data_IF_151583683328
#
_entry.id   IF_151583683328
#
_cell.length_a   1.000
_cell.length_b   1.000
_cell.length_c   1.000
_cell.angle_alpha   90.00
_cell.angle_beta   90.00
_cell.angle_gamma   90.00
#
_symmetry.space_group_name_H-M   'P 1'
#
loop_
_entity.id
_entity.type
_entity.pdbx_description
1 polymer ?
#
# COMPACT_ATOMS: atom_id res chain seq x y z
N UNK A 1 15.78 -17.57 37.67
CA UNK A 1 16.44 -17.11 37.22
C UNK A 1 15.81 -17.32 35.70
N UNK A 2 14.83 -16.29 35.32
CA UNK A 2 14.67 -16.52 33.88
C UNK A 2 15.71 -16.29 33.13
N UNK A 3 15.33 -18.04 31.84
CA UNK A 3 16.11 -18.16 30.12
C UNK A 3 16.13 -16.62 29.54
N UNK A 4 16.99 -16.35 29.20
CA UNK A 4 17.38 -15.12 28.26
C UNK A 4 16.71 -15.37 26.81
N UNK A 5 15.74 -14.89 25.94
CA UNK A 5 14.97 -14.88 24.48
C UNK A 5 16.95 -14.26 23.99
N UNK A 6 16.74 -15.00 23.05
CA UNK A 6 18.13 -14.45 21.94
C UNK A 6 17.21 -14.02 20.54
N UNK A 7 17.20 -13.42 19.97
CA UNK A 7 16.79 -12.79 18.51
C UNK A 7 17.65 -13.05 17.54
N UNK A 8 17.99 -13.83 16.81
CA UNK A 8 18.51 -13.40 15.54
C UNK A 8 17.59 -12.91 14.55
N UNK A 9 19.59 -11.89 14.11
CA UNK A 9 18.34 -10.62 12.94
C UNK A 9 19.67 -10.65 12.11
N UNK A 10 19.13 -11.31 10.57
CA UNK A 10 20.42 -11.10 9.56
C UNK A 10 20.47 -9.35 9.40
N UNK A 11 21.80 -9.24 9.35
CA UNK A 11 22.65 -7.85 9.56
C UNK A 11 22.26 -7.37 8.15
N UNK A 12 21.80 -7.74 7.25
CA UNK A 12 21.58 -7.18 5.72
C UNK A 12 19.85 -7.05 5.47
N UNK A 13 19.27 -7.94 6.38
CA UNK A 13 18.27 -7.87 6.26
C UNK A 13 17.15 -6.23 5.98
N UNK A 14 17.33 -5.65 7.21
CA UNK A 14 16.99 -3.90 7.37
C UNK A 14 17.50 -3.30 5.14
N UNK A 15 18.58 -3.69 5.23
CA UNK A 15 18.82 -2.58 3.65
C UNK A 15 18.73 -3.80 2.32
N UNK A 16 18.50 -4.64 2.26
CA UNK A 16 17.58 -5.46 2.02
C UNK A 16 15.76 -5.44 1.33
N UNK A 17 15.24 -5.00 2.86
CA UNK A 17 13.54 -4.44 2.68
C UNK A 17 13.71 -2.89 2.44
N UNK A 18 14.62 -1.93 2.81
CA UNK A 18 14.88 -0.67 2.01
C UNK A 18 15.01 -1.03 0.61
N UNK A 19 16.14 -1.99 0.01
CA UNK A 19 15.71 -1.57 -1.19
C UNK A 19 15.02 -2.13 -2.21
N UNK A 20 14.28 -3.45 -1.94
CA UNK A 20 13.00 -3.52 -2.28
C UNK A 20 11.65 -2.87 -2.15
N UNK A 21 11.67 -2.02 -0.74
CA UNK A 21 10.31 -1.04 -0.76
C UNK A 21 10.66 -0.22 -1.49
N UNK A 22 11.92 0.60 -1.86
CA UNK A 22 12.58 1.67 -2.93
C UNK A 22 12.54 1.42 -4.55
N UNK A 23 12.49 0.22 -4.68
CA UNK A 23 12.11 -0.51 -6.00
C UNK A 23 10.55 -0.83 -6.70
N UNK A 24 9.51 -1.06 -5.41
CA UNK A 24 8.26 -0.99 -5.61
C UNK A 24 7.54 -0.14 -6.09
N UNK A 25 8.24 1.19 -5.49
CA UNK A 25 7.22 2.36 -5.03
C UNK A 25 7.78 3.07 -6.38
N UNK A 26 6.42 3.58 -7.15
CA UNK A 26 4.86 4.24 -6.18
C UNK A 26 3.80 3.04 -6.09
N UNK A 27 4.46 1.73 -6.54
CA UNK A 27 3.54 0.75 -7.15
C UNK A 27 3.16 0.05 -5.21
N UNK A 28 2.15 -0.50 -5.03
CA UNK A 28 2.10 -1.53 -4.10
C UNK A 28 2.99 -2.63 -4.05
N UNK A 29 2.66 -2.85 -5.28
CA UNK A 29 3.09 -4.78 -5.65
C UNK A 29 3.96 -4.46 -7.56
N UNK A 30 4.60 -5.88 -7.76
CA UNK A 30 5.01 -6.23 -8.70
C UNK A 30 3.16 -6.30 -10.10
N UNK A 31 2.28 -6.99 -9.26
CA UNK A 31 1.23 -7.62 -10.33
C UNK A 31 0.21 -6.17 -9.32
N UNK A 32 0.48 -5.26 -8.72
CA UNK A 32 -0.64 -4.25 -8.15
C UNK A 32 -0.41 -3.43 -8.79
N UNK A 33 -1.17 -1.72 -8.93
CA UNK A 33 -0.82 -0.99 -8.80
C UNK A 33 -0.64 -0.22 -7.33
N UNK A 34 -1.05 1.08 -7.18
CA UNK A 34 -1.07 2.18 -5.91
C UNK A 34 -1.83 1.74 -4.92
N UNK A 35 -2.22 1.50 -3.99
CA UNK A 35 -3.23 1.54 -2.94
C UNK A 35 -3.02 2.33 -2.07
N UNK A 36 -4.04 2.83 -0.92
CA UNK A 36 -4.15 3.68 0.29
C UNK A 36 -3.54 2.88 1.08
N UNK A 37 -2.82 1.71 1.17
CA UNK A 37 -2.28 1.22 2.24
C UNK A 37 -0.79 1.73 2.06
N UNK A 38 -0.38 2.14 1.26
CA UNK A 38 0.96 2.84 1.18
C UNK A 38 1.61 4.04 1.74
N UNK A 39 0.11 4.49 1.98
CA UNK A 39 -0.13 6.47 3.36
C UNK A 39 0.84 5.92 4.21
N UNK A 40 0.02 4.76 5.46
CA UNK A 40 0.83 4.59 6.42
C UNK A 40 2.04 3.90 6.48
N UNK A 41 2.45 3.23 5.13
CA UNK A 41 3.88 2.43 5.11
C UNK A 41 4.87 3.59 4.75
N UNK A 42 4.48 4.71 3.72
CA UNK A 42 5.56 6.12 3.76
C UNK A 42 5.07 6.72 4.84
N UNK A 43 4.29 6.91 5.80
CA UNK A 43 3.98 8.06 6.52
C UNK A 43 3.64 7.54 8.19
N UNK A 44 2.99 8.09 9.02
CA UNK A 44 2.58 7.45 10.15
C UNK A 44 1.76 6.39 9.89
N UNK A 45 2.46 5.29 10.92
CA UNK A 45 3.21 5.21 11.74
C UNK A 45 4.59 4.23 11.69
N UNK A 46 4.79 4.07 9.80
CA UNK A 46 5.82 3.29 9.79
C UNK A 46 7.21 3.89 9.21
N UNK A 47 7.03 5.28 8.67
CA UNK A 47 7.94 6.25 7.98
C UNK A 47 9.31 5.34 7.30
N UNK A 48 8.89 4.31 6.94
CA UNK A 48 9.39 3.44 6.08
C UNK A 48 10.37 3.97 4.70
N UNK A 49 10.28 5.07 4.71
CA UNK A 49 11.16 5.91 3.59
C UNK A 49 12.03 7.07 4.18
N UNK A 50 13.28 6.89 3.77
CA UNK A 50 14.21 8.66 3.81
C UNK A 50 14.50 8.86 2.77
N UNK A 51 13.96 8.56 1.71
CA UNK A 51 13.69 9.43 0.56
C UNK A 51 12.72 9.90 0.09
N UNK A 52 12.97 11.63 0.06
CA UNK A 52 11.71 12.70 0.20
C UNK A 52 11.26 12.32 -1.57
N UNK A 53 12.02 13.11 -2.98
CA UNK A 53 11.78 12.85 -3.45
C UNK A 53 10.92 11.45 -4.15
N UNK A 54 11.16 10.23 -3.49
CA UNK A 54 10.24 9.07 -3.75
C UNK A 54 9.14 9.13 -3.15
N UNK A 55 9.01 9.56 -1.91
CA UNK A 55 8.29 9.61 -1.04
C UNK A 55 7.19 10.95 -1.57
N UNK A 56 7.32 12.00 -1.97
CA UNK A 56 6.99 13.09 -2.70
C UNK A 56 5.53 12.38 -3.87
N UNK A 57 6.39 11.72 -4.68
CA UNK A 57 5.96 11.03 -6.05
C UNK A 57 4.98 9.84 -5.34
N UNK A 58 5.65 9.63 -4.82
CA UNK A 58 4.43 8.00 -4.24
C UNK A 58 3.33 8.43 -3.46
N UNK A 59 3.11 9.42 -2.74
CA UNK A 59 2.18 10.58 -2.35
C UNK A 59 1.30 10.94 -3.23
N UNK A 60 1.57 12.05 -4.28
CA UNK A 60 1.35 12.53 -4.96
C UNK A 60 0.26 11.29 -6.30
N UNK A 61 0.79 10.21 -6.15
CA UNK A 61 0.47 8.99 -7.01
C UNK A 61 -1.25 8.54 -6.54
N UNK A 62 -0.75 8.59 -4.98
CA UNK A 62 -2.02 8.07 -4.32
C UNK A 62 -2.81 8.81 -4.09
N UNK A 63 -2.84 10.10 -3.74
CA UNK A 63 -3.95 11.15 -3.61
C UNK A 63 -3.91 11.54 -5.16
N UNK A 64 -4.03 11.73 -6.27
CA UNK A 64 -4.09 11.59 -7.45
C UNK A 64 -5.15 10.90 -7.98
N UNK A 65 -4.98 9.38 -7.55
CA UNK A 65 -5.51 8.04 -7.67
C UNK A 65 -6.33 7.82 -7.30
N UNK A 66 -6.27 8.04 -5.49
CA UNK A 66 -7.28 7.42 -4.75
C UNK A 66 -8.31 8.06 -4.28
N UNK A 67 -7.53 9.71 -4.13
CA UNK A 67 -8.35 10.54 -3.13
C UNK A 67 -9.96 10.78 -4.37
N UNK A 68 -10.80 10.89 -3.04
CA UNK A 68 -12.03 11.17 -3.46
C UNK A 68 -12.84 12.40 -2.69
N UNK A 69 -14.21 12.69 -2.86
CA UNK A 69 -14.81 13.23 -1.66
C UNK A 69 -14.90 13.23 -0.47
N UNK A 70 -15.08 11.46 0.15
CA UNK A 70 -15.08 11.24 1.45
C UNK A 70 -14.05 10.63 1.65
N UNK A 71 -12.78 10.74 1.40
CA UNK A 71 -11.49 10.00 1.46
C UNK A 71 -10.77 9.27 0.22
N UNK A 72 -10.31 8.39 0.54
CA UNK A 72 -9.31 7.78 -0.30
C UNK A 72 -10.44 6.41 -0.42
N UNK A 73 -10.22 5.86 -1.99
CA UNK A 73 -10.40 4.16 -2.34
C UNK A 73 -9.52 3.38 -1.92
N UNK A 74 -9.42 1.88 -1.37
CA UNK A 74 -8.28 1.25 -1.43
C UNK A 74 -7.36 1.30 -2.31
N UNK A 75 -8.06 0.86 -3.12
CA UNK A 75 -6.95 0.65 -4.45
C UNK A 75 -7.58 0.85 -5.62
N UNK A 76 -7.08 0.91 -6.96
CA UNK A 76 -7.56 1.18 -8.30
C UNK A 76 -8.96 0.46 -8.51
N UNK A 77 -10.17 0.65 -9.00
CA UNK A 77 -11.28 -0.28 -9.61
C UNK A 77 -11.74 -1.25 -8.18
N UNK A 78 -11.66 -0.04 -6.80
CA UNK A 78 -12.49 -0.76 -5.76
C UNK A 78 -13.73 -0.38 -5.79
N UNK A 79 -15.05 -1.69 -5.91
CA UNK A 79 -16.29 -1.62 -6.29
C UNK A 79 -16.85 -1.95 -5.07
N UNK A 80 -16.23 -1.92 -3.58
CA UNK A 80 -17.15 -2.40 -2.48
C UNK A 80 -17.68 -0.92 -1.93
N UNK A 81 -18.74 -0.97 -1.85
CA UNK A 81 -20.27 -0.30 -1.58
C UNK A 81 -20.11 1.01 -2.27
N UNK A 82 -19.80 0.47 -3.23
CA UNK A 82 -20.19 1.31 -4.59
C UNK A 82 -21.68 1.55 -4.95
N UNK A 83 -22.31 2.25 -5.45
CA UNK A 83 -23.60 2.32 -6.58
C UNK A 83 -23.59 0.75 -7.47
N UNK A 84 -22.22 0.69 -8.45
CA UNK A 84 -22.28 -0.73 -9.08
C UNK A 84 -22.08 -2.29 -7.87
N UNK A 85 -22.04 -1.87 -6.76
CA UNK A 85 -21.96 -2.92 -5.95
C UNK A 85 -23.30 -3.49 -5.62
N UNK A 86 -23.73 -4.98 -6.34
CA UNK A 86 -25.18 -5.96 -6.28
C UNK A 86 -25.09 -6.57 -5.00
N UNK A 87 -25.54 -5.96 -3.88
CA UNK A 87 -25.57 -6.46 -2.74
C UNK A 87 -25.90 -8.04 -2.58
N UNK A 88 -26.78 -9.06 -3.76
CA UNK A 88 -27.30 -10.21 -3.45
C UNK A 88 -26.05 -11.15 -4.10
N UNK A 89 -24.90 -10.63 -4.32
CA UNK A 89 -24.05 -11.16 -5.46
C UNK A 89 -22.45 -11.31 -4.67
N UNK A 90 -21.92 -12.38 -4.53
CA UNK A 90 -20.86 -12.25 -3.96
C UNK A 90 -19.43 -11.63 -4.32
N UNK A 91 -19.34 -12.09 -5.84
CA UNK A 91 -18.04 -11.62 -6.81
C UNK A 91 -18.85 -10.71 -7.92
N UNK A 92 -17.96 -9.98 -8.57
CA UNK A 92 -17.95 -8.92 -9.63
C UNK A 92 -17.97 -9.37 -10.72
N UNK A 93 -18.87 -9.38 -11.70
CA UNK A 93 -18.27 -10.07 -13.12
C UNK A 93 -17.36 -9.56 -13.65
N UNK A 94 -16.94 -10.07 -14.62
CA UNK A 94 -15.78 -9.62 -15.75
C UNK A 94 -15.96 -8.49 -16.15
N UNK A 95 -15.31 -7.33 -16.04
CA UNK A 95 -14.99 -6.22 -16.60
C UNK A 95 -16.22 -4.87 -16.23
N UNK A 96 -16.93 -5.27 -14.94
CA UNK A 96 -18.22 -4.63 -14.35
C UNK A 96 -17.26 -3.31 -13.34
N UNK A 97 -16.42 -3.28 -13.04
CA UNK A 97 -15.97 -2.35 -12.35
C UNK A 97 -14.37 -1.88 -13.54
N UNK A 98 -14.48 -0.73 -14.22
CA UNK A 98 -13.62 0.11 -14.78
C UNK A 98 -12.80 1.02 -14.25
#
# INVERSE_FOLDING_TARGET
GCSWSVIFVDIDAHNRNRQTLCSLLPRESRSHNTDAALLPCISYPAFALDDEVLFSQTLDKVVRKLKGKYGFKRFLRDGYRTSLEDPNRRYYRPAEIK
#
